data_IF_786521508393
#
_entry.id   IF_786521508393
#
_cell.length_a   1.000
_cell.length_b   1.000
_cell.length_c   1.000
_cell.angle_alpha   90.00
_cell.angle_beta   90.00
_cell.angle_gamma   90.00
#
_symmetry.space_group_name_H-M   'P 1'
#
loop_
_entity.id
_entity.type
_entity.pdbx_description
1 polymer ?
#
# COMPACT_ATOMS: atom_id res chain seq x y z
N UNK A 1 39.24 -49.89 -18.60
CA UNK A 1 38.79 -49.06 -18.20
C UNK A 1 37.87 -48.39 -17.94
N UNK A 2 36.87 -48.32 -19.35
CA UNK A 2 36.05 -47.64 -19.65
C UNK A 2 34.23 -48.04 -19.09
N UNK A 3 34.75 -49.49 -18.96
CA UNK A 3 33.34 -50.46 -18.00
C UNK A 3 33.35 -49.45 -16.82
N UNK A 4 34.15 -49.13 -15.79
CA UNK A 4 34.21 -48.83 -14.26
C UNK A 4 33.58 -47.30 -13.98
N UNK A 5 33.89 -46.27 -15.41
CA UNK A 5 32.96 -44.80 -15.45
C UNK A 5 32.04 -45.26 -15.47
N UNK A 6 31.11 -46.16 -16.50
CA UNK A 6 29.75 -46.22 -16.40
C UNK A 6 29.20 -46.35 -15.29
N UNK A 7 29.98 -47.59 -14.24
CA UNK A 7 29.42 -47.95 -13.50
C UNK A 7 29.03 -46.74 -11.82
N UNK A 8 30.17 -45.90 -12.03
CA UNK A 8 30.44 -44.76 -11.41
C UNK A 8 29.18 -43.70 -11.42
N UNK A 9 29.12 -43.19 -13.04
CA UNK A 9 28.23 -42.45 -13.55
C UNK A 9 26.89 -42.83 -12.78
N UNK A 10 26.49 -44.46 -13.12
CA UNK A 10 24.81 -44.26 -12.71
C UNK A 10 24.75 -44.65 -11.70
N UNK A 11 25.86 -44.41 -10.86
CA UNK A 11 25.84 -44.52 -8.82
C UNK A 11 25.50 -42.59 -8.16
N UNK A 12 26.19 -42.37 -9.53
CA UNK A 12 25.90 -40.47 -9.22
C UNK A 12 24.45 -39.83 -9.14
N UNK A 13 24.00 -40.44 -10.02
CA UNK A 13 22.57 -40.21 -10.60
C UNK A 13 21.30 -40.44 -9.65
N UNK A 14 21.41 -41.74 -8.82
CA UNK A 14 20.58 -41.96 -7.86
C UNK A 14 21.10 -40.91 -6.64
N UNK A 15 22.42 -40.25 -6.48
CA UNK A 15 22.25 -39.70 -5.16
C UNK A 15 21.93 -38.41 -5.23
N UNK A 16 21.41 -37.74 -6.36
CA UNK A 16 20.80 -36.58 -6.57
C UNK A 16 19.16 -36.73 -6.69
N UNK A 17 18.81 -37.54 -6.27
CA UNK A 17 17.64 -37.88 -5.20
C UNK A 17 17.10 -36.47 -4.29
N UNK A 18 16.93 -36.02 -4.52
CA UNK A 18 16.58 -34.93 -3.64
C UNK A 18 15.43 -35.57 -2.96
N UNK A 19 15.79 -36.09 -1.65
CA UNK A 19 14.79 -36.32 -0.53
C UNK A 19 13.62 -35.32 -0.19
N UNK A 20 12.85 -35.09 -0.88
CA UNK A 20 11.61 -34.26 -0.16
C UNK A 20 11.05 -35.15 0.61
N UNK A 21 11.09 -34.97 1.83
CA UNK A 21 10.63 -35.02 3.34
C UNK A 21 9.19 -34.65 3.47
N UNK A 22 8.13 -35.64 3.31
CA UNK A 22 7.07 -35.18 3.89
C UNK A 22 7.22 -34.24 5.19
N UNK A 23 7.02 -33.05 5.20
CA UNK A 23 6.29 -32.22 6.05
C UNK A 23 5.29 -32.65 6.87
N UNK A 24 6.32 -32.79 8.63
CA UNK A 24 4.85 -33.28 9.25
C UNK A 24 3.37 -32.13 9.59
N UNK A 25 2.60 -32.84 10.08
CA UNK A 25 1.02 -31.92 10.01
C UNK A 25 1.26 -31.01 10.74
N UNK A 26 2.27 -30.73 11.86
CA UNK A 26 2.39 -30.07 13.50
C UNK A 26 3.24 -28.75 12.71
N UNK A 27 3.96 -29.33 11.44
CA UNK A 27 5.20 -28.14 11.36
C UNK A 27 3.86 -27.24 10.19
N UNK A 28 3.01 -28.08 9.57
CA UNK A 28 2.40 -27.05 8.41
C UNK A 28 0.87 -26.65 9.29
N UNK A 29 0.40 -26.71 10.46
CA UNK A 29 -0.58 -26.54 10.96
C UNK A 29 0.49 -24.59 11.87
N UNK A 30 1.62 -25.00 12.24
CA UNK A 30 2.23 -24.20 12.66
C UNK A 30 2.70 -22.84 11.73
N UNK A 31 3.02 -22.99 10.45
CA UNK A 31 2.99 -22.42 9.52
C UNK A 31 2.04 -21.27 9.08
N UNK A 32 0.93 -22.44 9.44
CA UNK A 32 -0.60 -21.45 8.90
C UNK A 32 -1.01 -20.54 10.11
N UNK A 33 -0.59 -21.13 11.34
CA UNK A 33 -0.51 -20.21 12.21
C UNK A 33 -0.22 -18.84 12.28
N UNK A 34 1.20 -18.85 12.12
CA UNK A 34 2.28 -17.52 11.82
C UNK A 34 1.61 -16.87 10.61
N UNK A 35 1.34 -17.82 9.81
CA UNK A 35 1.16 -16.79 8.44
C UNK A 35 -0.03 -15.79 8.24
N UNK A 36 -1.28 -16.82 9.15
CA UNK A 36 -2.76 -16.22 9.27
C UNK A 36 -2.47 -15.38 10.10
N UNK A 37 -2.25 -15.03 11.66
CA UNK A 37 -1.60 -14.46 12.43
C UNK A 37 -1.26 -13.11 11.65
N UNK A 38 0.05 -12.96 11.31
CA UNK A 38 0.54 -11.89 10.99
C UNK A 38 -0.33 -11.06 10.18
N UNK A 39 -1.28 -12.02 9.03
CA UNK A 39 -2.47 -11.22 7.87
C UNK A 39 -3.19 -10.82 8.66
N UNK A 40 -3.95 -11.25 9.48
CA UNK A 40 -4.90 -10.87 10.19
C UNK A 40 -4.60 -9.21 10.71
N UNK A 41 -3.10 -9.54 11.35
CA UNK A 41 -2.98 -7.69 12.19
C UNK A 41 -2.26 -7.25 10.23
N UNK A 42 -1.98 -7.20 9.83
CA UNK A 42 -1.92 -5.92 8.61
C UNK A 42 -3.42 -5.76 7.94
N UNK A 43 -4.05 -6.84 8.05
CA UNK A 43 -5.45 -6.78 7.13
C UNK A 43 -6.42 -5.68 8.05
N UNK A 44 -6.23 -5.95 9.52
CA UNK A 44 -6.92 -4.98 10.82
C UNK A 44 -6.70 -3.57 10.35
N UNK A 45 -5.71 -3.16 10.15
CA UNK A 45 -5.65 -1.21 9.91
C UNK A 45 -5.78 -1.41 8.93
N UNK A 46 -6.09 -1.76 7.48
CA UNK A 46 -7.15 -1.55 6.06
C UNK A 46 -8.22 -1.29 6.36
N UNK A 47 -8.81 -2.48 7.23
CA UNK A 47 -10.18 -2.64 7.73
C UNK A 47 -10.63 -1.41 8.21
N UNK A 48 -10.25 -1.00 9.52
CA UNK A 48 -10.21 -0.14 10.58
C UNK A 48 -10.32 1.84 9.59
N UNK A 49 -9.70 1.67 9.13
CA UNK A 49 -9.48 2.64 7.69
C UNK A 49 -10.36 2.32 6.69
N UNK A 50 -10.41 1.75 6.25
CA UNK A 50 -11.46 1.70 4.82
C UNK A 50 -12.17 0.70 4.85
N UNK A 51 -12.47 0.23 5.77
CA UNK A 51 -13.34 -1.00 5.81
C UNK A 51 -14.96 -0.42 5.64
N UNK A 52 -16.05 -1.10 4.57
CA UNK A 52 -17.36 -0.81 4.76
C UNK A 52 -17.67 -1.82 6.00
N UNK A 53 -19.32 -1.47 6.46
CA UNK A 53 -20.41 -2.75 7.20
C UNK A 53 -19.68 -4.52 6.80
N UNK A 54 -19.73 -4.89 5.28
CA UNK A 54 -19.33 -5.91 4.91
C UNK A 54 -17.85 -6.43 5.15
N UNK A 55 -17.02 -5.85 4.90
CA UNK A 55 -15.56 -5.94 4.89
C UNK A 55 -15.42 -6.03 6.54
N UNK A 56 -15.81 -5.49 7.22
CA UNK A 56 -15.83 -5.39 8.96
C UNK A 56 -16.47 -6.65 9.82
N UNK A 57 -17.55 -7.37 9.56
CA UNK A 57 -18.56 -8.34 9.51
C UNK A 57 -17.25 -9.55 8.75
N UNK A 58 -16.97 -9.57 8.04
CA UNK A 58 -15.96 -10.48 7.33
C UNK A 58 -15.03 -10.76 8.23
N UNK A 59 -14.07 -9.67 8.18
CA UNK A 59 -12.76 -9.61 9.24
C UNK A 59 -13.62 -10.21 10.58
N UNK A 60 -14.25 -9.63 10.87
CA UNK A 60 -14.74 -10.45 12.55
C UNK A 60 -14.60 -11.82 12.18
N UNK A 61 -15.87 -12.33 11.37
CA UNK A 61 -15.93 -14.25 11.03
C UNK A 61 -14.60 -14.41 10.90
N UNK A 62 -13.48 -14.35 10.36
CA UNK A 62 -12.06 -14.81 9.55
C UNK A 62 -11.65 -15.01 11.35
N UNK A 63 -11.81 -14.04 11.92
CA UNK A 63 -10.95 -13.52 13.65
C UNK A 63 -11.54 -14.62 14.38
N UNK A 64 -12.97 -15.30 14.40
CA UNK A 64 -13.76 -16.17 14.54
C UNK A 64 -13.23 -17.78 14.35
N UNK A 65 -12.95 -18.15 13.02
CA UNK A 65 -12.68 -18.99 12.05
C UNK A 65 -10.96 -19.22 12.75
N UNK A 66 -10.83 -18.23 12.80
CA UNK A 66 -9.15 -18.02 13.08
C UNK A 66 -9.04 -18.34 14.33
N UNK A 67 -9.18 -18.11 15.51
CA UNK A 67 -9.61 -18.49 17.21
C UNK A 67 -9.77 -19.92 16.93
N UNK A 68 -10.96 -20.91 16.25
CA UNK A 68 -11.80 -21.59 15.95
C UNK A 68 -10.13 -22.78 15.68
N UNK A 69 -9.28 -22.63 14.95
CA UNK A 69 -8.51 -23.34 13.99
C UNK A 69 -7.41 -22.80 15.42
N UNK A 70 -6.97 -22.12 15.95
CA UNK A 70 -5.89 -21.91 17.06
C UNK A 70 -6.26 -22.60 18.02
N UNK A 71 -7.23 -22.47 18.66
CA UNK A 71 -7.45 -23.52 19.85
C UNK A 71 -7.56 -25.33 19.42
N UNK A 72 -7.76 -25.31 18.33
CA UNK A 72 -7.26 -26.81 18.19
C UNK A 72 -5.76 -26.66 17.91
N UNK A 73 -4.80 -26.03 17.47
CA UNK A 73 -3.64 -25.60 16.89
C UNK A 73 -2.87 -25.85 18.56
N UNK A 74 -3.22 -25.24 19.61
CA UNK A 74 -2.90 -25.28 20.76
C UNK A 74 -3.38 -26.48 21.98
N UNK A 75 -4.11 -27.26 21.39
CA UNK A 75 -4.60 -28.69 21.86
C UNK A 75 -3.63 -29.27 21.16
N UNK A 76 -3.21 -29.30 20.31
CA UNK A 76 -2.13 -29.83 19.67
C UNK A 76 -2.98 -31.00 18.58
N UNK A 77 -4.33 -30.72 18.16
CA UNK A 77 -4.94 -31.81 17.28
C UNK A 77 -4.54 -30.61 15.87
N UNK A 78 -3.28 -31.31 15.19
CA UNK A 78 -2.56 -30.71 14.18
C UNK A 78 -3.08 -30.79 12.92
N UNK A 79 -3.93 -31.82 12.58
CA UNK A 79 -4.48 -32.15 11.32
C UNK A 79 -5.61 -31.49 11.52
N UNK A 80 -6.57 -31.54 12.13
CA UNK A 80 -7.86 -30.92 12.18
C UNK A 80 -7.51 -29.24 12.10
N UNK A 81 -6.47 -28.66 13.09
CA UNK A 81 -6.13 -27.41 12.75
C UNK A 81 -5.59 -27.06 11.47
N UNK A 82 -4.69 -27.51 10.71
CA UNK A 82 -4.28 -27.20 8.98
C UNK A 82 -5.48 -26.94 8.56
N UNK A 83 -6.61 -28.19 8.48
CA UNK A 83 -8.18 -28.15 7.96
C UNK A 83 -8.84 -26.69 7.86
N UNK A 84 -9.09 -26.51 9.59
CA UNK A 84 -9.30 -25.35 9.74
C UNK A 84 -8.93 -24.08 9.17
N UNK A 85 -7.40 -24.47 9.19
CA UNK A 85 -6.54 -22.77 8.70
C UNK A 85 -6.94 -22.90 7.39
N UNK A 86 -7.01 -23.70 6.43
CA UNK A 86 -7.46 -23.51 4.87
C UNK A 86 -8.65 -22.65 4.52
N UNK A 87 -9.96 -23.04 5.81
CA UNK A 87 -10.69 -22.08 5.09
C UNK A 87 -10.62 -20.49 5.83
N UNK A 88 -9.84 -20.48 6.74
CA UNK A 88 -9.26 -19.10 7.30
C UNK A 88 -8.55 -18.33 5.67
N UNK A 89 -7.86 -19.04 5.27
CA UNK A 89 -7.06 -18.45 4.06
C UNK A 89 -8.40 -18.58 3.08
N UNK A 90 -9.03 -19.29 2.11
CA UNK A 90 -10.02 -19.06 1.43
C UNK A 90 -10.55 -17.68 1.77
N UNK A 91 -11.45 -17.94 2.81
CA UNK A 91 -12.19 -16.06 3.69
C UNK A 91 -11.17 -14.81 3.57
N UNK A 92 -9.65 -15.25 3.86
CA UNK A 92 -8.59 -13.77 3.28
C UNK A 92 -8.68 -13.53 1.87
N UNK A 93 -8.83 -14.68 1.13
CA UNK A 93 -8.70 -14.56 -0.20
C UNK A 93 -9.85 -13.21 -0.47
N UNK A 94 -10.94 -13.69 0.04
CA UNK A 94 -12.16 -12.98 -0.68
C UNK A 94 -11.78 -11.38 -0.16
N UNK A 95 -11.17 -11.36 1.26
CA UNK A 95 -10.89 -10.43 2.03
C UNK A 95 -9.48 -9.18 1.31
N UNK A 96 -8.76 -9.84 1.09
CA UNK A 96 -8.08 -8.79 0.49
C UNK A 96 -8.36 -8.82 -1.21
N UNK A 97 -8.97 -9.31 -1.80
CA UNK A 97 -9.56 -9.08 -3.19
C UNK A 97 -10.85 -7.51 -3.14
N UNK A 98 -11.27 -7.71 -2.35
CA UNK A 98 -12.04 -6.71 -1.55
C UNK A 98 -11.38 -5.11 -1.53
N UNK A 99 -10.58 -5.58 -0.66
CA UNK A 99 -9.36 -4.83 -0.03
C UNK A 99 -8.44 -4.09 -1.42
N UNK A 100 -8.20 -4.96 -1.94
CA UNK A 100 -7.04 -4.26 -3.52
C UNK A 100 -7.81 -3.63 -4.28
N UNK A 101 -9.23 -4.12 -4.40
CA UNK A 101 -9.76 -2.96 -5.11
C UNK A 101 -9.78 -1.95 -4.84
N UNK A 102 -10.58 -1.75 -3.79
CA UNK A 102 -10.66 -0.15 -3.02
C UNK A 102 -9.41 0.11 -2.97
N UNK A 103 -8.11 -0.43 -2.73
CA UNK A 103 -7.04 0.28 -2.82
C UNK A 103 -6.49 0.57 -4.34
N UNK A 104 -7.33 0.16 -5.16
CA UNK A 104 -6.59 0.30 -6.73
C UNK A 104 -7.57 1.84 -6.76
N UNK A 105 -8.89 1.89 -6.49
CA UNK A 105 -9.83 3.12 -6.84
C UNK A 105 -9.41 4.42 -5.94
N UNK A 106 -8.83 4.23 -4.66
CA UNK A 106 -8.04 5.14 -3.80
C UNK A 106 -6.80 5.91 -4.15
N UNK A 107 -6.13 4.54 -4.78
CA UNK A 107 -5.24 5.02 -5.53
C UNK A 107 -5.30 6.35 -6.91
N UNK A 108 -6.35 5.61 -7.43
CA UNK A 108 -6.96 6.42 -8.80
C UNK A 108 -7.64 7.83 -8.57
N UNK A 109 -8.10 7.71 -7.47
CA UNK A 109 -8.93 8.94 -7.03
C UNK A 109 -7.25 9.99 -6.64
N UNK A 110 -6.73 9.79 -5.61
CA UNK A 110 -5.83 10.35 -5.26
C UNK A 110 -5.05 11.22 -6.52
N UNK A 111 -4.23 10.17 -7.17
CA UNK A 111 -3.33 10.77 -8.74
C UNK A 111 -4.37 11.72 -9.06
N UNK A 112 -5.73 11.47 -9.84
CA UNK A 112 -6.70 12.01 -10.61
C UNK A 112 -7.02 13.45 -10.15
N UNK A 113 -6.69 13.37 -8.21
CA UNK A 113 -6.98 15.23 -7.91
C UNK A 113 -6.11 15.81 -8.10
N UNK A 114 -5.06 15.47 -8.52
CA UNK A 114 -3.28 16.00 -8.06
C UNK A 114 -2.81 16.55 -9.64
N UNK A 115 -3.77 15.43 -10.73
CA UNK A 115 -3.29 15.41 -12.18
C UNK A 115 -3.33 16.71 -13.14
N UNK A 116 -4.55 17.40 -12.73
CA UNK A 116 -4.96 18.41 -13.71
C UNK A 116 -3.59 19.77 -12.99
N UNK A 117 -3.72 20.24 -11.79
CA UNK A 117 -2.75 21.10 -11.27
C UNK A 117 -1.03 20.83 -11.52
N UNK A 118 -1.15 19.30 -11.28
CA UNK A 118 -0.15 19.03 -11.74
C UNK A 118 0.26 19.18 -13.33
N UNK A 119 -0.27 18.86 -14.10
CA UNK A 119 -0.37 19.49 -15.54
C UNK A 119 -0.12 20.55 -15.88
N UNK A 120 -1.38 21.75 -15.38
CA UNK A 120 -0.65 23.12 -15.04
C UNK A 120 0.36 23.73 -14.41
N UNK A 121 0.99 23.14 -13.56
CA UNK A 121 1.79 23.57 -12.94
C UNK A 121 3.28 23.57 -14.41
N UNK A 122 3.50 22.28 -14.74
CA UNK A 122 4.12 21.77 -15.60
C UNK A 122 4.55 22.41 -17.02
N UNK A 123 2.97 23.06 -17.40
CA UNK A 123 2.98 24.07 -18.72
C UNK A 123 3.40 25.80 -18.13
N UNK A 124 3.01 25.80 -17.11
CA UNK A 124 3.16 27.27 -16.22
C UNK A 124 4.81 27.49 -15.78
N UNK A 125 4.99 26.38 -15.87
CA UNK A 125 6.32 26.85 -14.83
C UNK A 125 7.65 26.39 -15.63
N UNK A 126 6.98 25.78 -17.17
CA UNK A 126 8.26 25.56 -18.07
C UNK A 126 9.38 25.84 -17.95
N UNK A 127 10.86 25.64 -18.39
CA UNK A 127 12.27 26.09 -18.24
C UNK A 127 12.42 27.41 -19.24
N UNK A 128 11.47 27.08 -20.75
CA UNK A 128 11.01 27.84 -21.97
C UNK A 128 9.85 28.84 -21.62
N UNK A 129 9.69 28.81 -20.38
CA UNK A 129 7.98 29.36 -20.02
C UNK A 129 8.44 31.26 -20.00
N UNK A 130 7.78 32.21 -20.41
CA UNK A 130 8.14 33.38 -20.54
C UNK A 130 8.06 34.35 -19.40
N UNK A 131 7.38 33.22 -18.25
CA UNK A 131 7.56 33.58 -16.36
C UNK A 131 8.56 33.69 -16.00
N UNK A 132 10.08 32.94 -16.53
CA UNK A 132 11.20 32.66 -15.87
C UNK A 132 12.27 34.00 -16.40
N UNK A 133 11.82 34.87 -17.52
CA UNK A 133 12.36 36.28 -17.88
C UNK A 133 11.40 37.26 -16.70
N UNK A 134 10.14 37.40 -15.87
CA UNK A 134 10.04 38.24 -15.59
C UNK A 134 10.40 37.79 -13.74
N UNK A 135 10.99 36.74 -13.21
CA UNK A 135 11.31 36.36 -12.26
C UNK A 135 12.90 36.93 -11.66
N UNK A 136 13.56 37.62 -13.10
CA UNK A 136 14.82 38.10 -13.14
C UNK A 136 14.61 39.44 -13.44
N UNK A 137 13.63 39.80 -13.81
CA UNK A 137 13.59 41.32 -14.38
C UNK A 137 13.27 42.39 -12.42
N UNK A 138 14.20 43.44 -12.23
CA UNK A 138 14.03 44.58 -11.37
C UNK A 138 12.01 44.91 -10.84
N UNK A 139 11.82 44.65 -10.60
CA UNK A 139 10.24 45.43 -9.98
C UNK A 139 10.22 46.80 -8.80
N UNK A 140 9.65 47.30 -9.06
CA UNK A 140 9.04 48.69 -8.27
C UNK A 140 8.08 48.30 -7.60
N UNK A 141 8.07 47.68 -6.37
CA UNK A 141 7.21 47.11 -5.14
C UNK A 141 5.86 48.08 -5.11
N UNK A 142 6.23 49.18 -5.14
CA UNK A 142 5.08 50.07 -5.03
C UNK A 142 4.16 50.48 -5.85
N UNK A 143 4.73 50.59 -7.63
CA UNK A 143 4.04 51.32 -8.79
C UNK A 143 3.23 50.00 -9.40
N UNK A 144 4.05 49.02 -9.67
CA UNK A 144 4.17 47.70 -10.35
C UNK A 144 3.11 46.34 -9.70
N UNK A 145 2.59 45.73 -10.58
CA UNK A 145 2.01 44.38 -10.12
C UNK A 145 2.91 43.32 -10.55
N UNK A 146 3.28 42.53 -9.08
CA UNK A 146 4.46 41.29 -9.60
C UNK A 146 3.94 40.36 -10.54
N UNK A 147 3.98 39.75 -11.58
CA UNK A 147 3.51 39.33 -12.69
C UNK A 147 3.57 37.57 -12.76
N UNK A 148 3.49 37.59 -11.21
CA UNK A 148 3.66 35.69 -10.54
C UNK A 148 3.21 35.78 -9.06
N UNK A 149 2.62 34.90 -8.64
CA UNK A 149 2.49 34.80 -7.48
C UNK A 149 3.43 34.39 -6.41
N UNK A 150 3.84 35.12 -5.57
CA UNK A 150 4.84 34.66 -4.60
C UNK A 150 4.64 32.99 -4.26
N UNK A 151 4.05 32.88 -3.67
CA UNK A 151 3.52 31.39 -3.09
C UNK A 151 3.23 30.11 -3.91
N UNK A 152 3.66 30.62 -5.28
CA UNK A 152 4.19 29.56 -6.21
C UNK A 152 5.23 29.46 -6.57
N UNK A 153 5.95 30.49 -6.16
CA UNK A 153 7.54 30.59 -6.69
C UNK A 153 8.17 29.46 -6.67
N UNK A 154 8.15 28.58 -5.44
CA UNK A 154 8.77 27.63 -5.47
C UNK A 154 8.58 25.96 -6.71
N UNK A 155 7.15 26.68 -7.09
CA UNK A 155 6.82 25.47 -8.24
C UNK A 155 7.56 25.31 -9.59
N UNK A 156 8.38 26.19 -9.68
CA UNK A 156 9.72 26.79 -10.90
C UNK A 156 10.57 25.58 -10.67
N UNK A 157 11.29 25.69 -9.25
CA UNK A 157 11.94 24.63 -8.76
C UNK A 157 11.55 22.75 -8.89
N UNK A 158 10.53 22.94 -8.40
CA UNK A 158 9.53 21.67 -7.82
C UNK A 158 8.96 21.09 -8.78
N UNK A 159 8.45 21.58 -10.09
CA UNK A 159 7.47 21.09 -10.75
C UNK A 159 8.14 19.73 -11.70
N UNK A 160 9.88 19.62 -12.04
CA UNK A 160 11.07 18.07 -12.65
C UNK A 160 10.19 16.88 -11.29
N UNK A 161 10.11 17.36 -9.83
CA UNK A 161 9.92 16.71 -8.95
C UNK A 161 8.36 16.23 -9.05
N UNK A 162 7.44 17.29 -8.64
CA UNK A 162 6.13 16.84 -9.15
C UNK A 162 5.56 15.66 -10.42
N UNK A 163 6.33 16.51 -11.32
CA UNK A 163 6.13 15.51 -12.74
C UNK A 163 6.82 14.01 -12.67
N UNK A 164 7.50 13.88 -12.41
CA UNK A 164 8.69 12.34 -11.24
C UNK A 164 7.50 11.98 -10.37
N UNK A 165 6.90 12.56 -9.49
CA UNK A 165 6.01 11.69 -8.30
C UNK A 165 4.74 11.61 -9.02
N UNK A 166 4.12 12.25 -10.38
CA UNK A 166 3.09 11.95 -11.05
C UNK A 166 3.51 10.61 -12.02
N UNK A 167 4.53 10.52 -12.70
CA UNK A 167 4.33 9.61 -13.48
C UNK A 167 5.32 8.25 -12.50
N UNK A 168 5.79 8.17 -11.36
CA UNK A 168 5.99 7.16 -10.44
C UNK A 168 4.66 6.99 -9.59
N UNK A 169 3.53 7.76 -9.83
CA UNK A 169 2.35 7.11 -8.79
C UNK A 169 1.48 6.25 -10.05
N UNK A 170 1.22 7.06 -10.81
CA UNK A 170 0.89 6.24 -12.34
C UNK A 170 1.46 5.00 -12.89
N UNK A 171 2.66 5.02 -12.75
CA UNK A 171 3.43 3.72 -12.74
C UNK A 171 3.13 2.69 -11.81
N UNK A 172 3.36 3.21 -10.74
CA UNK A 172 3.07 2.09 -9.48
C UNK A 172 1.35 1.60 -9.23
N UNK A 173 0.54 2.48 -10.02
CA UNK A 173 -1.04 1.90 -10.07
C UNK A 173 -1.12 1.42 -11.39
N UNK A 174 -0.45 1.43 -12.65
CA UNK A 174 -0.34 0.70 -13.51
C UNK A 174 0.19 -0.89 -13.48
N UNK A 175 0.98 -0.91 -12.33
CA UNK A 175 1.68 -2.02 -11.63
C UNK A 175 1.63 -2.93 -10.62
N UNK A 176 0.17 -2.46 -10.06
CA UNK A 176 -1.13 -3.06 -9.25
C UNK A 176 -1.84 -3.48 -9.86
N UNK A 177 -2.66 -2.65 -10.87
CA UNK A 177 -3.38 -3.27 -11.92
C UNK A 177 -2.90 -4.49 -12.84
N UNK A 178 -1.83 -4.05 -13.40
CA UNK A 178 -1.18 -5.49 -13.95
C UNK A 178 -1.27 -6.99 -12.87
N UNK A 179 -0.66 -7.03 -11.80
CA UNK A 179 -0.83 -7.84 -10.81
C UNK A 179 -2.04 -8.02 -10.50
N UNK A 180 -3.25 -7.48 -10.29
CA UNK A 180 -4.36 -7.81 -9.91
C UNK A 180 -4.95 -8.82 -11.14
N UNK A 181 -4.87 -7.80 -12.69
CA UNK A 181 -5.49 -8.83 -13.35
C UNK A 181 -4.73 -10.02 -14.10
N UNK A 182 -3.81 -10.30 -12.61
CA UNK A 182 -2.70 -11.61 -13.74
C UNK A 182 -3.78 -12.66 -13.95
N UNK A 183 -3.31 -13.52 -15.12
CA UNK A 183 -3.80 -14.65 -15.83
C UNK A 183 -3.29 -15.67 -14.63
N UNK A 184 -2.46 -16.18 -14.01
CA UNK A 184 -2.50 -17.26 -13.13
C UNK A 184 -3.40 -17.32 -11.79
N UNK A 185 -3.56 -16.05 -11.61
CA UNK A 185 -4.55 -15.77 -10.09
C UNK A 185 -6.45 -15.70 -10.67
N UNK A 186 -6.43 -15.58 -12.09
CA UNK A 186 -7.43 -15.58 -12.94
C UNK A 186 -8.09 -17.45 -12.90
N UNK A 187 -7.03 -17.93 -12.92
CA UNK A 187 -7.30 -19.21 -13.41
C UNK A 187 -7.14 -20.10 -12.18
N UNK A 188 -6.25 -19.95 -10.93
CA UNK A 188 -6.55 -20.42 -9.96
C UNK A 188 -7.64 -20.24 -8.90
N UNK A 189 -8.14 -18.98 -9.39
CA UNK A 189 -9.94 -18.78 -8.88
C UNK A 189 -10.57 -19.51 -9.30
N UNK A 190 -10.57 -20.09 -10.92
CA UNK A 190 -11.06 -20.72 -11.59
C UNK A 190 -11.39 -22.35 -10.93
N UNK A 191 -10.28 -22.77 -10.66
CA UNK A 191 -10.36 -24.35 -9.47
C UNK A 191 -11.24 -24.65 -8.84
N UNK A 192 -11.80 -25.78 -9.05
CA UNK A 192 -12.63 -26.03 -7.62
C UNK A 192 -12.20 -26.58 -6.71
N UNK A 193 -10.62 -26.64 -6.25
CA UNK A 193 -10.30 -27.29 -5.32
C UNK A 193 -8.65 -26.62 -5.49
N UNK A 194 -8.78 -25.53 -4.73
CA UNK A 194 -7.53 -24.58 -4.68
C UNK A 194 -6.36 -25.39 -3.08
N UNK A 195 -5.10 -25.05 -3.68
CA UNK A 195 -4.56 -25.53 -2.58
C UNK A 195 -4.17 -24.93 -1.47
N UNK A 196 -3.54 -25.47 -0.84
CA UNK A 196 -3.09 -24.41 0.44
C UNK A 196 -2.00 -22.88 -0.11
N UNK A 197 -1.23 -23.68 -0.56
CA UNK A 197 -0.35 -22.66 -1.43
C UNK A 197 -0.53 -21.93 -2.11
N UNK A 198 -1.42 -22.13 -3.20
CA UNK A 198 -2.23 -21.53 -4.37
C UNK A 198 -2.82 -20.74 -3.55
N UNK A 199 -3.48 -20.47 -2.32
CA UNK A 199 -4.04 -19.75 -1.66
C UNK A 199 -3.16 -18.88 -1.18
N UNK A 200 -2.10 -19.28 -0.59
CA UNK A 200 -1.01 -18.05 -0.21
C UNK A 200 -0.57 -17.50 -1.16
N UNK A 201 -0.53 -17.89 -2.21
CA UNK A 201 0.00 -17.49 -3.85
C UNK A 201 -1.11 -16.15 -3.60
N UNK A 202 -2.00 -16.59 -4.00
CA UNK A 202 -2.90 -15.28 -4.17
C UNK A 202 -2.89 -13.84 -3.14
N UNK A 203 -3.54 -14.59 -2.02
CA UNK A 203 -3.22 -13.68 -0.95
C UNK A 203 -1.99 -12.80 -0.76
N UNK A 204 -0.77 -13.09 -1.10
CA UNK A 204 0.40 -12.50 -1.50
C UNK A 204 0.45 -11.28 -2.58
N UNK A 205 -0.21 -11.59 -3.69
CA UNK A 205 -0.02 -11.16 -4.99
C UNK A 205 -1.38 -9.61 -4.91
N UNK A 206 -2.74 -10.08 -3.77
CA UNK A 206 -3.41 -9.16 -3.58
C UNK A 206 -2.75 -8.08 -2.32
N UNK A 207 -1.96 -8.32 -1.46
CA UNK A 207 -1.69 -7.46 -0.66
C UNK A 207 -0.41 -6.65 -1.59
N UNK A 208 0.68 -7.47 -2.31
CA UNK A 208 1.42 -6.67 -3.12
C UNK A 208 0.69 -5.73 -3.85
N UNK A 209 -0.51 -5.66 -4.19
CA UNK A 209 -1.18 -4.59 -5.39
C UNK A 209 -1.53 -3.71 -4.02
N UNK A 210 -1.63 -4.06 -2.78
CA UNK A 210 -2.11 -2.95 -1.59
C UNK A 210 -0.91 -2.23 -1.63
N UNK A 211 0.38 -3.06 -1.37
CA UNK A 211 1.51 -2.20 -1.17
C UNK A 211 2.37 -1.56 -2.51
N UNK A 212 1.69 -1.36 -3.64
CA UNK A 212 2.16 -0.22 -4.89
C UNK A 212 1.09 0.42 -4.86
N UNK A 213 -0.20 0.15 -4.27
CA UNK A 213 -1.43 1.49 -4.16
C UNK A 213 -0.78 2.35 -2.75
N UNK A 214 -0.37 1.77 -2.23
CA UNK A 214 0.00 2.69 -1.21
C UNK A 214 0.79 3.68 -1.59
N UNK A 215 2.25 2.96 -2.48
CA UNK A 215 3.24 3.85 -2.81
C UNK A 215 2.75 4.70 -4.09
N UNK A 216 1.49 4.26 -4.97
CA UNK A 216 0.86 5.21 -5.81
C UNK A 216 0.05 6.32 -5.20
N UNK A 217 -0.56 6.15 -3.56
CA UNK A 217 -1.19 6.69 -3.02
C UNK A 217 0.12 8.10 -2.29
N UNK A 218 1.27 7.64 -2.42
CA UNK A 218 2.33 8.36 -1.57
C UNK A 218 2.49 9.53 -2.35
N UNK A 219 2.75 9.27 -3.54
CA UNK A 219 3.18 10.09 -4.46
C UNK A 219 2.07 11.18 -4.86
N UNK A 220 1.03 10.34 -4.80
CA UNK A 220 0.10 12.19 -4.49
C UNK A 220 -0.12 12.48 -3.91
N UNK A 221 -0.36 12.11 -2.40
CA UNK A 221 0.00 13.02 -1.28
C UNK A 221 1.65 13.99 -1.10
N UNK A 222 2.53 13.64 -1.67
CA UNK A 222 3.55 14.58 -1.48
C UNK A 222 3.41 15.38 -2.84
N UNK A 223 2.76 15.26 -3.42
CA UNK A 223 2.55 16.22 -4.94
C UNK A 223 1.18 17.40 -3.76
N UNK A 224 0.33 17.27 -2.96
CA UNK A 224 -0.75 17.94 -2.54
C UNK A 224 0.45 18.88 -1.51
N UNK A 225 1.22 18.39 -0.57
CA UNK A 225 1.96 18.42 0.22
C UNK A 225 2.56 19.95 -0.87
N UNK A 226 3.31 19.41 -1.47
CA UNK A 226 4.70 20.24 -2.32
C UNK A 226 4.07 21.65 -2.85
N UNK A 227 2.90 21.21 -3.59
CA UNK A 227 1.87 22.47 -3.95
C UNK A 227 1.57 23.20 -3.29
N UNK A 228 1.05 22.93 -1.57
CA UNK A 228 0.85 23.66 -0.76
C UNK A 228 1.48 24.42 0.38
N UNK A 229 3.24 23.81 -0.22
CA UNK A 229 4.64 24.48 0.84
C UNK A 229 4.48 25.41 1.69
N UNK A 230 3.43 26.56 1.04
CA UNK A 230 3.41 27.90 2.08
C UNK A 230 2.64 27.79 3.18
N UNK A 231 1.84 26.92 3.02
CA UNK A 231 1.06 27.37 4.33
C UNK A 231 1.73 26.28 5.51
N UNK A 232 3.15 25.91 5.40
CA UNK A 232 3.36 25.22 6.47
C UNK A 232 3.71 25.84 7.46
N UNK A 233 3.95 26.79 8.03
CA UNK A 233 4.44 27.74 9.20
C UNK A 233 2.76 28.47 9.66
N UNK A 234 1.92 28.76 8.93
CA UNK A 234 -0.06 28.79 9.16
C UNK A 234 -0.05 27.53 10.03
N UNK A 235 0.51 26.14 9.92
CA UNK A 235 -0.27 25.00 10.30
C UNK A 235 0.81 24.52 11.44
N UNK A 236 1.69 24.93 11.55
CA UNK A 236 2.71 24.80 12.35
C UNK A 236 2.34 25.39 13.94
N UNK A 237 2.02 26.44 13.47
CA UNK A 237 1.21 27.62 14.84
C UNK A 237 -0.25 27.51 15.35
N UNK A 238 -0.89 27.10 13.90
CA UNK A 238 -2.39 26.28 14.17
C UNK A 238 -2.17 24.96 15.34
N UNK A 239 -1.34 24.09 15.07
CA UNK A 239 -1.38 22.70 16.36
C UNK A 239 0.13 23.10 17.00
N UNK A 240 0.54 24.02 17.03
CA UNK A 240 1.42 24.51 17.95
C UNK A 240 2.48 22.92 18.13
N UNK A 241 2.74 23.11 16.97
CA UNK A 241 4.38 22.09 16.52
C UNK A 241 5.29 22.26 16.18
N UNK A 242 6.64 21.97 17.04
CA UNK A 242 7.93 22.26 16.80
C UNK A 242 8.99 22.24 15.95
N UNK A 243 8.41 20.79 15.42
CA UNK A 243 9.16 20.16 14.23
C UNK A 243 8.52 20.67 13.17
N UNK A 244 9.29 20.29 11.81
CA UNK A 244 9.02 20.25 10.30
C UNK A 244 8.69 18.57 10.28
N UNK A 245 8.82 17.65 11.10
CA UNK A 245 8.22 16.39 10.99
C UNK A 245 6.62 16.73 11.48
N UNK A 246 5.69 16.57 10.66
CA UNK A 246 3.82 16.31 10.97
C UNK A 246 3.30 14.90 10.83
N UNK A 247 2.80 14.86 11.61
CA UNK A 247 1.80 13.36 11.29
C UNK A 247 0.93 14.08 10.76
N UNK A 248 0.33 12.92 9.38
CA UNK A 248 -0.61 13.35 8.62
C UNK A 248 -1.88 14.06 8.79
N UNK A 249 -2.11 13.61 10.25
CA UNK A 249 -3.82 14.17 10.42
C UNK A 249 -3.82 15.55 10.99
N UNK A 250 -2.32 16.04 11.19
CA UNK A 250 -1.99 17.54 11.73
C UNK A 250 -1.99 18.50 10.43
N UNK A 251 -1.47 17.46 8.71
CA UNK A 251 -1.27 18.07 7.97
C UNK A 251 -2.00 18.34 6.88
N UNK A 252 -2.32 20.03 6.98
CA UNK A 252 -3.62 20.63 6.37
C UNK A 252 -3.88 20.81 4.66
N UNK A 253 -2.13 20.79 4.37
CA UNK A 253 -2.15 20.55 3.00
C UNK A 253 -2.59 19.15 2.26
N UNK A 254 -2.61 18.03 3.00
CA UNK A 254 -2.96 16.81 2.46
C UNK A 254 -4.46 16.37 2.56
N UNK A 255 -5.28 17.24 1.10
CA UNK A 255 -6.87 17.04 1.58
C UNK A 255 -7.43 15.92 2.75
N UNK A 256 -9.04 16.75 3.31
CA UNK A 256 -9.34 16.14 4.57
C UNK A 256 -9.53 14.66 4.27
N UNK A 257 -9.96 14.12 3.16
CA UNK A 257 -10.52 12.82 2.67
C UNK A 257 -9.49 12.05 2.62
N UNK A 258 -8.21 12.46 1.97
CA UNK A 258 -6.52 11.53 1.56
C UNK A 258 -5.82 11.82 3.08
N UNK A 259 -6.62 12.01 4.38
CA UNK A 259 -5.80 11.80 5.64
C UNK A 259 -5.64 10.70 5.71
N UNK A 260 -6.95 9.89 6.06
CA UNK A 260 -6.95 8.25 6.18
C UNK A 260 -5.76 7.66 5.14
N UNK A 261 -5.74 8.06 3.72
CA UNK A 261 -4.65 7.56 2.86
C UNK A 261 -3.31 7.40 3.82
N UNK A 262 -2.97 8.87 4.36
CA UNK A 262 -1.67 9.31 4.73
C UNK A 262 -1.11 8.62 6.09
N UNK A 263 -2.28 8.47 6.74
CA UNK A 263 -2.32 7.42 8.06
C UNK A 263 -2.45 6.26 7.86
N UNK A 264 -2.57 5.31 6.65
CA UNK A 264 -2.90 4.09 6.55
C UNK A 264 -1.74 3.99 6.04
N UNK A 265 -0.59 4.74 5.01
CA UNK A 265 0.46 4.37 4.56
C UNK A 265 1.96 4.32 4.90
N UNK A 266 1.43 4.85 6.58
CA UNK A 266 2.54 4.88 7.86
C UNK A 266 2.01 3.64 8.89
N UNK A 267 0.65 2.64 8.49
CA UNK A 267 -0.11 1.87 9.25
C UNK A 267 -0.22 2.25 10.84
N UNK A 268 -0.90 3.56 10.61
CA UNK A 268 -1.63 4.06 11.35
C UNK A 268 -3.33 3.85 11.63
N UNK A 269 -4.12 3.67 12.49
CA UNK A 269 -5.57 3.90 12.72
C UNK A 269 -6.18 5.19 12.44
N UNK A 270 -7.21 5.70 11.59
CA UNK A 270 -6.98 7.02 11.28
C UNK A 270 -8.39 7.46 12.81
N UNK A 271 -8.86 6.95 12.70
CA UNK A 271 -9.87 7.01 14.04
C UNK A 271 -9.16 7.34 15.34
N UNK A 272 -8.02 6.72 15.49
CA UNK A 272 -7.53 6.95 16.94
C UNK A 272 -6.65 8.40 16.08
N UNK A 273 -6.30 8.92 15.72
CA UNK A 273 -5.33 9.95 15.03
C UNK A 273 -6.62 11.30 15.28
N UNK A 274 -7.38 10.70 14.78
CA UNK A 274 -8.55 11.86 14.89
C UNK A 274 -8.97 12.33 16.33
N UNK A 275 -8.95 11.00 16.85
CA UNK A 275 -8.96 11.15 18.48
C UNK A 275 -7.90 12.27 19.00
N UNK A 276 -7.06 11.33 18.68
CA UNK A 276 -5.78 12.37 19.07
C UNK A 276 -5.77 14.03 18.60
N UNK A 277 -6.23 14.42 17.25
CA UNK A 277 -6.43 15.49 16.68
C UNK A 277 -7.04 16.52 18.00
N UNK A 278 -8.40 15.94 18.14
CA UNK A 278 -9.59 16.30 18.93
C UNK A 278 -9.08 16.74 20.30
N UNK A 279 -8.65 15.75 20.83
CA UNK A 279 -7.81 15.87 22.44
C UNK A 279 -7.25 17.46 22.27
N UNK A 280 -6.04 17.25 21.85
CA UNK A 280 -5.35 18.77 21.57
C UNK A 280 -6.21 20.04 20.99
N UNK A 281 -7.34 20.15 20.05
CA UNK A 281 -7.91 21.36 20.49
C UNK A 281 -8.65 21.72 21.07
N UNK A 282 -9.30 20.98 22.26
CA UNK A 282 -9.94 21.45 23.15
C UNK A 282 -8.70 21.52 24.43
#
# INVERSE_FOLDING_TARGET
MQKYIILCATIIVFAMATTTFAVSTAVKAQNDYFLTLSLLRQIRIMVENFGDDTTKIKYQEIQTLFQNASEEYYGQQFDSSHQKYYKVKQELVTLTDALATLYINRAQQILDSTSKQSFDIMIKYDKNSTLKKYFQKPYNPVEEIKPYNPEEYHLFFDRETIERYLKNGYRKLQEAKNIYNNQDILYLKSKKNIKHDELEFIIKQYLAVIDFCRLAKQYGIEIHKMVKVHQLDTIQRKYGLESNKMDPIYDDRIPEEFKVDANDNISLVHSIEKARLEKKLK
#
